data_IF_473361581037
#
_entry.id   IF_473361581037
#
_cell.length_a   1.000
_cell.length_b   1.000
_cell.length_c   1.000
_cell.angle_alpha   90.00
_cell.angle_beta   90.00
_cell.angle_gamma   90.00
#
_symmetry.space_group_name_H-M   'P 1'
#
loop_
_entity.id
_entity.type
_entity.pdbx_description
1 polymer ?
#
# COMPACT_ATOMS: atom_id res chain seq x y z
N UNK A 1 19.26 -12.68 -31.96
CA UNK A 1 18.09 -13.26 -31.86
C UNK A 1 17.81 -13.01 -30.56
N UNK A 2 16.56 -12.69 -30.51
CA UNK A 2 15.92 -12.19 -28.56
C UNK A 2 14.99 -12.99 -28.67
N UNK A 3 15.32 -14.81 -28.25
CA UNK A 3 14.90 -15.74 -27.58
C UNK A 3 14.36 -14.96 -25.92
N UNK A 4 12.70 -14.88 -25.98
CA UNK A 4 12.64 -14.81 -24.25
C UNK A 4 13.21 -15.70 -23.58
N UNK A 5 13.59 -15.17 -22.06
CA UNK A 5 14.14 -16.12 -21.42
C UNK A 5 12.71 -15.77 -20.48
N UNK A 6 12.20 -17.21 -19.96
CA UNK A 6 11.29 -17.12 -18.94
C UNK A 6 12.35 -17.67 -17.47
N UNK A 7 12.23 -17.04 -16.50
CA UNK A 7 12.68 -17.06 -15.49
C UNK A 7 11.93 -16.75 -14.14
N UNK A 8 11.52 -17.30 -12.91
CA UNK A 8 10.96 -16.88 -11.94
C UNK A 8 11.19 -15.78 -11.02
N UNK A 9 10.25 -14.75 -10.96
CA UNK A 9 10.38 -13.54 -10.56
C UNK A 9 10.93 -13.26 -9.47
N UNK A 10 12.03 -12.49 -9.12
CA UNK A 10 12.24 -12.10 -8.04
C UNK A 10 11.57 -10.44 -7.29
N UNK A 11 11.94 -10.46 -6.12
CA UNK A 11 11.13 -9.42 -5.44
C UNK A 11 12.00 -8.09 -5.58
N UNK A 12 12.83 -8.36 -6.84
CA UNK A 12 13.67 -6.41 -6.89
C UNK A 12 13.11 -6.46 -8.61
N UNK A 13 12.35 -7.22 -9.37
CA UNK A 13 11.74 -7.27 -10.22
C UNK A 13 10.37 -5.99 -10.53
N UNK A 14 10.62 -5.29 -11.71
CA UNK A 14 9.49 -4.10 -11.55
C UNK A 14 8.17 -4.67 -12.25
N UNK A 15 7.32 -4.35 -11.89
CA UNK A 15 6.13 -5.28 -12.61
C UNK A 15 5.89 -4.50 -13.85
N UNK A 16 5.56 -5.32 -15.00
CA UNK A 16 4.87 -5.38 -16.32
C UNK A 16 3.78 -4.09 -16.38
N UNK A 17 4.17 -3.07 -17.35
CA UNK A 17 2.91 -2.01 -17.35
C UNK A 17 2.23 -2.87 -17.79
N UNK A 18 0.88 -2.35 -17.96
CA UNK A 18 -0.31 -3.04 -18.54
C UNK A 18 -0.32 -2.46 -19.97
N UNK A 19 0.34 -1.29 -19.96
CA UNK A 19 -0.01 -0.68 -21.45
C UNK A 19 1.43 -0.13 -22.31
N UNK A 20 1.50 -0.29 -23.30
CA UNK A 20 3.01 0.38 -24.08
C UNK A 20 3.32 1.50 -23.56
N UNK A 21 2.21 2.85 -23.59
CA UNK A 21 2.29 4.26 -23.55
C UNK A 21 1.03 4.93 -22.93
N UNK A 22 1.38 6.33 -22.44
CA UNK A 22 0.38 7.27 -22.02
C UNK A 22 -0.58 7.17 -22.52
N UNK A 23 -0.93 7.24 -23.94
CA UNK A 23 -1.88 7.34 -24.65
C UNK A 23 -2.63 6.44 -25.05
N UNK A 24 -2.29 4.85 -24.69
CA UNK A 24 -2.97 3.35 -24.95
C UNK A 24 -3.83 3.65 -23.25
N UNK A 25 -2.97 4.08 -22.26
CA UNK A 25 -3.59 3.79 -21.51
C UNK A 25 -4.93 4.55 -21.26
N UNK A 26 -4.71 6.33 -21.24
CA UNK A 26 -5.81 6.92 -21.11
C UNK A 26 -6.85 6.98 -22.49
N UNK A 27 -6.61 6.05 -23.70
CA UNK A 27 -7.42 5.67 -24.21
C UNK A 27 -8.89 4.42 -23.92
N UNK A 28 -7.91 3.41 -23.04
CA UNK A 28 -8.49 2.19 -22.69
C UNK A 28 -9.27 2.94 -21.16
N UNK A 29 -8.89 3.99 -20.98
CA UNK A 29 -9.91 4.40 -19.10
C UNK A 29 -10.50 5.94 -19.68
N UNK A 30 -11.23 6.09 -20.99
CA UNK A 30 -11.93 6.66 -21.16
C UNK A 30 -11.29 8.24 -20.84
N UNK A 31 -9.94 8.57 -21.06
CA UNK A 31 -8.90 10.02 -20.74
C UNK A 31 -8.82 9.73 -19.96
N UNK A 32 -8.84 9.43 -18.97
CA UNK A 32 -8.10 9.35 -17.34
C UNK A 32 -6.96 8.24 -17.46
N UNK A 33 -5.87 9.23 -17.09
CA UNK A 33 -4.17 8.37 -17.13
C UNK A 33 -4.50 7.76 -15.54
N UNK A 34 -4.54 6.30 -15.28
CA UNK A 34 -4.97 5.38 -14.35
C UNK A 34 -3.47 5.61 -13.68
N UNK A 35 -3.05 5.74 -11.84
CA UNK A 35 -1.85 5.91 -11.11
C UNK A 35 -1.15 4.80 -11.32
N UNK A 36 -0.26 4.88 -10.51
CA UNK A 36 0.84 3.68 -10.48
C UNK A 36 0.49 3.04 -9.12
N UNK A 37 0.08 1.49 -9.07
CA UNK A 37 -0.43 1.22 -8.34
C UNK A 37 0.86 0.48 -7.51
N UNK A 38 1.65 0.60 -7.81
CA UNK A 38 3.10 -0.13 -6.94
C UNK A 38 3.41 0.61 -5.58
N UNK A 39 3.07 1.94 -5.52
CA UNK A 39 3.34 2.58 -4.63
C UNK A 39 2.23 3.29 -3.73
N UNK A 40 0.97 2.85 -3.97
CA UNK A 40 -0.40 3.87 -3.88
C UNK A 40 -0.51 4.00 -2.58
N UNK A 41 -0.33 2.61 -1.97
CA UNK A 41 -0.67 2.65 -0.37
C UNK A 41 -0.03 3.77 0.42
N UNK A 42 1.08 4.36 -0.01
CA UNK A 42 2.66 4.63 0.63
C UNK A 42 1.91 6.52 -0.12
N UNK A 43 1.37 6.40 -1.23
CA UNK A 43 1.14 7.86 -2.26
C UNK A 43 -0.31 8.55 -1.62
N UNK A 44 -1.35 7.48 -0.24
CA UNK A 44 -2.72 8.05 -0.48
C UNK A 44 -2.56 7.98 1.64
N UNK A 45 -2.76 9.15 2.11
CA UNK A 45 -3.44 9.65 3.71
C UNK A 45 -4.78 8.54 3.97
N UNK A 46 -3.92 7.75 5.15
CA UNK A 46 -5.05 6.72 5.05
C UNK A 46 -4.28 5.47 4.67
N UNK A 47 -3.35 5.54 4.20
CA UNK A 47 -2.96 4.02 3.72
C UNK A 47 -3.95 3.14 3.08
N UNK A 48 -3.71 2.02 3.64
CA UNK A 48 -4.01 0.68 3.04
C UNK A 48 -5.82 0.55 3.10
N UNK A 49 -5.96 1.51 4.57
CA UNK A 49 -7.57 1.69 5.12
C UNK A 49 -8.25 2.47 4.36
N UNK A 50 -7.31 3.57 3.59
CA UNK A 50 -8.62 4.01 2.51
C UNK A 50 -8.80 3.81 1.30
N UNK A 51 -7.50 2.98 0.86
CA UNK A 51 -8.00 1.62 -0.44
C UNK A 51 -9.12 1.27 -0.07
N UNK A 52 -8.77 0.22 0.99
CA UNK A 52 -9.98 -0.96 1.67
C UNK A 52 -11.79 0.07 1.41
N UNK A 53 -11.15 1.11 1.89
CA UNK A 53 -12.70 1.80 1.93
C UNK A 53 -13.18 2.11 0.65
N UNK A 54 -12.34 2.87 -0.03
CA UNK A 54 -12.28 3.32 -1.54
C UNK A 54 -13.26 2.15 -2.61
N UNK A 55 -13.05 1.15 -2.22
CA UNK A 55 -13.37 -0.29 -3.05
C UNK A 55 -14.68 -0.57 -2.40
N UNK A 56 -14.76 -0.64 -1.78
CA UNK A 56 -16.42 -0.69 -0.98
C UNK A 56 -17.01 0.88 -1.17
N UNK A 57 -16.32 2.00 -1.71
CA UNK A 57 -17.43 3.09 -1.38
C UNK A 57 -18.53 3.30 -2.68
N UNK A 58 -18.40 2.76 -3.49
CA UNK A 58 -19.14 2.56 -5.00
C UNK A 58 -20.97 2.59 -4.92
N UNK A 59 -21.55 3.51 -4.54
CA UNK A 59 -23.02 3.72 -4.49
C UNK A 59 -23.50 4.86 -5.78
N UNK A 60 -25.08 4.53 -5.61
CA UNK A 60 -25.94 5.33 -6.61
C UNK A 60 -25.30 7.08 -5.89
N UNK A 61 -24.98 7.91 -6.58
CA UNK A 61 -25.38 9.04 -6.51
C UNK A 61 -26.57 10.02 -5.54
N UNK A 62 -26.24 10.47 -4.93
CA UNK A 62 -27.34 11.18 -4.20
C UNK A 62 -28.23 11.91 -4.63
N UNK A 63 -29.38 12.41 -4.65
CA UNK A 63 -30.73 12.94 -4.88
C UNK A 63 -30.17 14.46 -5.39
N UNK A 64 -29.70 15.14 -6.10
CA UNK A 64 -29.35 16.75 -6.96
C UNK A 64 -28.01 16.75 -7.07
N UNK A 65 -27.48 15.44 -7.28
CA UNK A 65 -25.74 14.76 -7.47
C UNK A 65 -25.74 14.74 -9.89
N UNK A 66 -25.25 15.84 -9.97
CA UNK A 66 -24.93 14.91 -11.44
C UNK A 66 -23.80 14.98 -11.58
N UNK A 67 -23.35 13.51 -12.49
CA UNK A 67 -22.18 13.12 -12.27
C UNK A 67 -21.90 13.25 -13.97
N UNK A 68 -20.68 13.65 -14.48
CA UNK A 68 -20.37 13.85 -15.98
C UNK A 68 -20.29 12.19 -16.37
N UNK A 69 -20.01 11.84 -17.98
CA UNK A 69 -19.69 10.96 -18.20
C UNK A 69 -18.71 10.15 -18.02
N UNK A 70 -18.66 8.95 -17.78
CA UNK A 70 -17.29 8.23 -17.26
C UNK A 70 -17.05 8.51 -15.72
N UNK A 71 -17.90 9.25 -15.14
CA UNK A 71 -18.02 9.18 -13.51
C UNK A 71 -18.31 8.92 -12.71
N UNK A 72 -18.31 8.31 -11.74
CA UNK A 72 -18.95 7.24 -10.59
C UNK A 72 -18.58 8.17 -9.29
N UNK A 73 -20.03 7.82 -8.61
CA UNK A 73 -19.58 8.27 -6.95
C UNK A 73 -18.77 7.45 -6.09
N UNK A 74 -18.48 7.73 -5.34
CA UNK A 74 -17.47 7.31 -4.38
C UNK A 74 -17.85 7.96 -2.85
N UNK A 75 -18.25 7.47 -2.08
CA UNK A 75 -18.45 7.80 -0.70
C UNK A 75 -17.45 8.71 -0.15
N UNK A 76 -16.18 7.71 -0.23
CA UNK A 76 -14.99 7.57 0.53
C UNK A 76 -13.80 8.58 -0.34
N UNK A 77 -14.02 9.02 -1.88
CA UNK A 77 -13.22 9.74 -2.79
C UNK A 77 -13.29 11.20 -2.36
N UNK A 78 -12.40 12.02 -2.28
CA UNK A 78 -12.50 13.37 -1.97
C UNK A 78 -12.92 13.85 -2.83
N UNK A 79 -13.90 14.71 -2.74
CA UNK A 79 -15.37 15.24 -3.79
C UNK A 79 -16.39 14.61 -4.37
N UNK A 80 -15.94 13.28 -3.41
CA UNK A 80 -17.42 12.25 -4.14
C UNK A 80 -17.26 11.43 -5.15
N UNK A 81 -16.37 12.06 -6.49
CA UNK A 81 -16.54 11.31 -7.64
C UNK A 81 -15.13 10.71 -8.17
N UNK A 82 -15.40 10.15 -8.61
CA UNK A 82 -14.33 8.85 -9.26
C UNK A 82 -14.00 8.85 -11.01
N UNK A 83 -13.20 8.54 -11.29
CA UNK A 83 -13.19 8.07 -13.00
C UNK A 83 -13.46 6.56 -12.88
N UNK A 84 -12.66 6.08 -11.67
CA UNK A 84 -12.83 4.42 -12.22
C UNK A 84 -14.11 3.87 -11.96
N UNK A 85 -14.50 3.30 -12.75
CA UNK A 85 -15.53 2.02 -12.72
C UNK A 85 -15.63 1.46 -11.54
N UNK A 86 -16.51 0.87 -10.53
CA UNK A 86 -16.11 -0.33 -9.68
C UNK A 86 -15.88 -1.76 -10.26
N UNK A 87 -14.81 -1.70 -9.16
CA UNK A 87 -13.61 -2.85 -10.31
C UNK A 87 -14.14 -4.25 -9.36
N UNK A 88 -14.69 -4.26 -8.36
CA UNK A 88 -14.61 -5.51 -7.46
C UNK A 88 -16.49 -5.64 -7.83
N UNK A 89 -17.80 -6.57 -8.35
CA UNK A 89 -18.48 -7.25 -7.65
C UNK A 89 -18.58 -8.39 -7.21
N UNK A 90 -19.97 -8.78 -6.48
CA UNK A 90 -19.77 -10.39 -5.70
C UNK A 90 -19.87 -11.01 -6.79
N UNK A 91 -19.20 -12.46 -6.25
CA UNK A 91 -18.59 -13.84 -7.25
C UNK A 91 -18.04 -13.46 -8.68
N UNK A 92 -17.13 -12.05 -8.67
CA UNK A 92 -16.65 -11.96 -9.60
C UNK A 92 -15.83 -12.93 -10.07
N UNK A 93 -15.07 -13.66 -9.29
CA UNK A 93 -13.94 -14.41 -9.12
C UNK A 93 -13.89 -15.77 -8.47
N UNK A 94 -14.08 -16.90 -8.42
CA UNK A 94 -13.67 -17.86 -7.58
C UNK A 94 -12.27 -18.29 -7.16
N UNK A 95 -12.41 -18.34 -5.59
CA UNK A 95 -11.29 -18.54 -5.10
C UNK A 95 -11.33 -19.85 -4.99
N UNK A 96 -9.66 -21.07 -4.85
CA UNK A 96 -9.40 -21.87 -5.06
C UNK A 96 -9.60 -22.69 -3.66
N UNK A 97 -9.66 -22.31 -2.77
CA UNK A 97 -9.86 -22.52 -1.23
C UNK A 97 -11.26 -22.79 -1.24
N UNK A 98 -12.15 -22.26 -2.07
CA UNK A 98 -14.07 -22.61 -1.22
C UNK A 98 -14.46 -21.13 -0.63
N UNK A 99 -13.64 -20.10 -0.72
CA UNK A 99 -13.90 -18.59 -0.46
C UNK A 99 -14.77 -17.92 -0.53
N UNK A 100 -15.54 -17.14 -0.36
CA UNK A 100 -16.71 -17.22 -0.84
C UNK A 100 -16.30 -15.18 -1.70
N UNK A 101 -16.39 -15.13 -2.83
CA UNK A 101 -15.85 -13.78 -3.58
C UNK A 101 -16.60 -12.56 -2.95
N UNK A 102 -16.33 -11.99 -2.04
CA UNK A 102 -17.53 -10.91 -1.71
C UNK A 102 -16.42 -9.85 -2.04
N UNK A 103 -17.00 -8.62 -2.28
CA UNK A 103 -16.71 -7.42 -2.57
C UNK A 103 -15.40 -7.14 -1.29
N UNK A 104 -16.18 -7.03 -0.21
CA UNK A 104 -15.25 -6.97 1.29
C UNK A 104 -14.02 -8.05 1.24
N UNK A 105 -13.91 -9.28 1.05
CA UNK A 105 -13.03 -10.34 1.35
C UNK A 105 -11.76 -9.76 -0.39
N UNK A 106 -12.22 -9.75 -1.63
CA UNK A 106 -11.64 -9.43 -2.75
C UNK A 106 -11.17 -7.70 -2.06
N UNK A 107 -11.40 -6.72 -1.66
CA UNK A 107 -11.31 -5.53 -0.89
C UNK A 107 -10.11 -5.85 0.08
N UNK A 108 -10.44 -6.74 0.51
CA UNK A 108 -8.89 -7.12 1.61
C UNK A 108 -7.77 -7.69 1.31
N UNK A 109 -8.16 -8.71 0.41
CA UNK A 109 -6.95 -9.09 -0.78
C UNK A 109 -6.36 -8.55 -1.39
N UNK A 110 -6.84 -7.55 -2.15
CA UNK A 110 -5.80 -6.58 -3.22
C UNK A 110 -5.36 -5.35 -2.52
N UNK A 111 -5.89 -5.47 -1.09
CA UNK A 111 -5.34 -3.94 -0.63
C UNK A 111 -3.86 -4.51 0.57
N UNK A 112 -3.96 -5.84 1.14
CA UNK A 112 -3.33 -7.03 1.38
C UNK A 112 -1.64 -6.83 0.47
N UNK A 113 -2.36 -7.01 -0.61
CA UNK A 113 -1.76 -7.17 -1.77
C UNK A 113 -0.58 -5.98 -2.24
N UNK A 114 -1.59 -5.01 -2.32
CA UNK A 114 -0.54 -3.45 -2.29
C UNK A 114 0.08 -3.15 -1.40
N UNK A 115 -0.28 -3.68 -0.19
CA UNK A 115 0.83 -3.00 0.95
C UNK A 115 2.18 -4.20 0.53
N UNK A 116 1.82 -5.05 0.44
CA UNK A 116 3.07 -5.84 0.24
C UNK A 116 3.69 -5.40 -0.91
N UNK A 117 3.07 -4.79 -2.07
CA UNK A 117 3.96 -4.18 -3.23
C UNK A 117 4.52 -3.13 -3.06
N UNK A 118 3.93 -2.00 -2.03
CA UNK A 118 4.76 -0.86 -1.64
C UNK A 118 5.74 -0.81 -0.44
N UNK A 119 5.73 -2.49 0.12
CA UNK A 119 6.63 -2.76 1.43
C UNK A 119 6.89 -3.99 1.09
N UNK A 120 7.89 -4.61 0.32
CA UNK A 120 7.95 -6.41 0.95
C UNK A 120 9.00 -6.06 1.74
N UNK A 121 9.82 -5.63 2.43
CA UNK A 121 10.06 -6.19 3.15
C UNK A 121 10.04 -5.51 5.05
N UNK A 122 8.61 -5.20 4.78
CA UNK A 122 8.25 -4.57 6.02
C UNK A 122 8.66 -5.42 7.45
N UNK A 123 8.58 -6.54 7.20
CA UNK A 123 8.32 -7.60 8.41
C UNK A 123 10.05 -7.84 8.78
N UNK A 124 11.07 -7.54 7.82
CA UNK A 124 12.14 -7.92 8.24
C UNK A 124 12.90 -6.68 8.79
N UNK A 125 12.47 -5.24 8.24
CA UNK A 125 12.21 -4.06 8.88
C UNK A 125 11.91 -3.85 10.04
N UNK A 126 10.87 -4.13 10.38
CA UNK A 126 10.57 -4.15 12.18
C UNK A 126 11.21 -5.09 13.05
N UNK A 127 11.43 -6.51 12.37
CA UNK A 127 12.21 -7.52 13.06
C UNK A 127 13.79 -6.77 13.53
N UNK A 128 14.26 -5.88 12.49
CA UNK A 128 15.56 -5.50 12.63
C UNK A 128 15.37 -4.23 13.42
N UNK A 129 14.45 -3.42 13.50
CA UNK A 129 14.12 -1.94 14.49
C UNK A 129 14.05 -2.34 15.59
N UNK A 130 13.18 -3.80 16.27
CA UNK A 130 12.95 -4.61 17.30
C UNK A 130 14.19 -4.76 18.06
N UNK A 131 15.93 -5.42 17.25
CA UNK A 131 16.44 -5.34 17.68
C UNK A 131 17.61 -4.39 18.03
N UNK A 132 17.38 -3.28 16.80
CA UNK A 132 18.20 -2.07 17.16
C UNK A 132 17.45 -1.52 18.42
N UNK A 133 16.04 -1.42 18.93
CA UNK A 133 15.81 -0.60 19.80
C UNK A 133 16.76 -1.01 21.31
N UNK A 134 16.06 -2.80 21.50
CA UNK A 134 17.12 -3.44 22.66
C UNK A 134 18.04 -3.21 22.99
N UNK A 135 19.27 -3.16 21.38
CA UNK A 135 20.56 -3.22 21.50
C UNK A 135 21.47 -1.00 22.04
N UNK A 136 20.35 -0.16 21.49
CA UNK A 136 20.19 0.75 22.42
C UNK A 136 19.84 1.30 23.61
N UNK A 137 19.02 0.29 24.17
CA UNK A 137 18.39 0.37 25.53
C UNK A 137 19.79 -0.04 26.36
N UNK A 138 20.19 -1.30 26.16
CA UNK A 138 21.42 -1.68 26.52
C UNK A 138 22.70 -1.25 26.38
N UNK A 139 22.77 -0.39 25.61
CA UNK A 139 23.67 0.12 24.94
C UNK A 139 23.85 1.96 26.10
N UNK A 140 22.50 2.72 26.19
CA UNK A 140 22.03 3.88 26.86
C UNK A 140 22.80 3.10 28.01
N UNK A 141 22.36 2.47 29.34
CA UNK A 141 22.18 1.87 30.33
C UNK A 141 23.64 1.62 30.65
N UNK A 142 24.56 1.02 30.03
CA UNK A 142 26.00 0.76 29.95
C UNK A 142 26.53 2.53 30.07
N UNK A 143 26.51 3.11 29.03
CA UNK A 143 26.91 4.38 28.54
C UNK A 143 26.72 5.42 30.19
N UNK A 144 25.47 4.92 30.39
CA UNK A 144 25.27 6.04 32.01
C UNK A 144 25.72 5.52 32.77
N UNK A 145 25.92 3.93 33.19
CA UNK A 145 26.51 3.94 34.84
C UNK A 145 28.33 4.58 33.77
N UNK A 146 28.58 4.06 33.07
CA UNK A 146 30.23 4.65 32.88
C UNK A 146 30.32 6.11 33.07
N UNK A 147 29.27 6.70 32.57
CA UNK A 147 29.19 8.17 33.09
C UNK A 147 29.56 8.56 34.51
N UNK A 148 28.37 7.96 35.20
CA UNK A 148 28.10 8.22 36.65
C UNK A 148 29.15 7.71 37.31
N UNK A 149 29.96 6.60 36.87
CA UNK A 149 31.20 6.25 37.57
C UNK A 149 32.69 7.39 37.53
N UNK A 150 32.83 7.45 35.90
CA UNK A 150 33.74 8.78 35.89
C UNK A 150 33.55 9.97 36.55
N UNK A 151 32.44 10.72 36.52
CA UNK A 151 31.86 11.46 37.36
C UNK A 151 31.95 11.64 38.86
N UNK A 152 31.95 10.33 39.26
CA UNK A 152 32.16 10.14 40.97
C UNK A 152 33.35 10.01 41.16
N UNK A 153 34.37 10.02 40.09
CA UNK A 153 35.65 10.53 40.81
C UNK A 153 36.17 11.57 41.36
N UNK A 154 35.65 12.08 39.29
CA UNK A 154 36.15 13.63 39.41
C UNK A 154 35.56 14.65 40.65
N UNK A 155 34.10 13.93 41.34
CA UNK A 155 34.10 14.75 42.46
C UNK A 155 34.34 14.56 43.94
N UNK A 156 35.47 13.60 44.13
CA UNK A 156 36.15 12.75 45.08
C UNK A 156 37.75 13.49 45.11
N UNK A 157 37.81 14.07 43.89
CA UNK A 157 39.12 15.02 44.04
C UNK A 157 39.50 16.10 44.03
N UNK A 158 37.97 16.76 44.15
CA UNK A 158 37.89 18.52 44.32
C UNK A 158 37.40 18.41 45.96
#
# INVERSE_FOLDING_TARGET
>A
DGEMFERPAKLSDKFVMPYENVKAAQAANGGAYPPDMSVLVKARGGGVDYIYSLLQGYEDAPAGMTLDEGVHYNKYMYGNKIRMSAPLSEDIIEYGDGTKATVEQMSKDVTTFLMWAAEPHLESRHRMGFKAIVYLIILTILVYFSMKRIWSRVESEV
#
